data_IF_466500538057
#
_entry.id   IF_466500538057
#
_cell.length_a   1.000
_cell.length_b   1.000
_cell.length_c   1.000
_cell.angle_alpha   90.00
_cell.angle_beta   90.00
_cell.angle_gamma   90.00
#
_symmetry.space_group_name_H-M   'P 1'
#
loop_
_entity.id
_entity.type
_entity.pdbx_description
1 polymer ?
#
# COMPACT_ATOMS: atom_id res chain seq x y z
N UNK A 1 -7.04 21.39 -8.88
CA UNK A 1 -5.99 20.47 -8.68
C UNK A 1 -4.57 20.89 -8.93
N UNK A 2 -3.81 20.63 -7.81
CA UNK A 2 -2.06 21.09 -8.25
C UNK A 2 -2.03 19.83 -8.83
N UNK A 3 -1.42 19.94 -9.97
CA UNK A 3 -0.40 18.91 -10.93
C UNK A 3 0.86 18.74 -10.61
N UNK A 4 0.89 18.04 -9.39
CA UNK A 4 2.63 17.64 -8.93
C UNK A 4 3.69 17.57 -9.66
N UNK A 5 3.91 17.66 -10.30
CA UNK A 5 5.42 16.98 -11.41
C UNK A 5 6.47 17.05 -11.00
N UNK A 6 6.49 15.34 -10.63
CA UNK A 6 8.08 15.52 -10.74
C UNK A 6 8.94 14.47 -11.00
N UNK A 7 9.66 13.90 -11.63
CA UNK A 7 10.35 13.08 -12.49
C UNK A 7 10.22 12.06 -12.31
N UNK A 8 10.09 11.99 -11.40
CA UNK A 8 10.24 10.12 -10.68
C UNK A 8 8.81 9.47 -11.03
N UNK A 9 7.88 10.45 -10.77
CA UNK A 9 6.45 10.43 -11.13
C UNK A 9 6.03 10.07 -12.19
N UNK A 10 6.71 10.88 -13.22
CA UNK A 10 7.01 11.10 -14.97
C UNK A 10 7.17 9.67 -15.48
N UNK A 11 8.24 8.65 -14.73
CA UNK A 11 8.83 7.80 -15.11
C UNK A 11 7.78 6.46 -15.19
N UNK A 12 6.69 6.55 -14.27
CA UNK A 12 5.87 5.42 -13.79
C UNK A 12 5.34 4.31 -14.94
N UNK A 13 5.28 4.78 -16.13
CA UNK A 13 4.94 3.87 -17.25
C UNK A 13 5.82 3.68 -18.00
N UNK A 14 7.14 3.57 -17.73
CA UNK A 14 8.42 2.63 -18.16
C UNK A 14 8.45 1.32 -17.10
N UNK A 15 7.75 1.14 -16.09
CA UNK A 15 8.05 -0.05 -15.54
C UNK A 15 7.03 -1.00 -15.66
N UNK A 16 8.08 -2.03 -16.66
CA UNK A 16 7.35 -3.93 -16.18
C UNK A 16 6.90 -4.10 -15.59
N UNK A 17 5.68 -4.54 -15.52
CA UNK A 17 4.93 -4.96 -14.26
C UNK A 17 5.01 -6.87 -14.12
N UNK A 18 5.32 -7.05 -14.95
CA UNK A 18 5.83 -8.72 -15.08
C UNK A 18 6.92 -8.98 -14.72
N UNK A 19 7.79 -8.01 -14.71
CA UNK A 19 9.48 -8.40 -14.39
C UNK A 19 9.30 -7.36 -13.12
N UNK A 20 9.96 -8.11 -11.79
CA UNK A 20 10.10 -8.14 -10.50
C UNK A 20 11.32 -7.11 -9.94
N UNK A 21 12.34 -7.48 -11.41
CA UNK A 21 13.42 -6.49 -11.32
C UNK A 21 13.17 -5.20 -11.79
N UNK A 22 12.19 -4.54 -12.61
CA UNK A 22 11.81 -3.42 -13.41
C UNK A 22 11.38 -2.64 -12.21
N UNK A 23 10.33 -3.83 -11.40
CA UNK A 23 9.33 -3.45 -10.91
C UNK A 23 10.34 -2.38 -9.03
N UNK A 24 11.68 -3.72 -8.71
CA UNK A 24 12.41 -2.96 -7.96
C UNK A 24 12.70 -1.83 -8.33
N UNK A 25 13.58 -1.33 -9.51
CA UNK A 25 14.42 -0.54 -9.65
C UNK A 25 13.36 0.77 -10.19
N UNK A 26 11.96 0.27 -10.80
CA UNK A 26 10.98 1.61 -11.20
C UNK A 26 10.45 2.07 -9.39
N UNK A 27 10.59 1.38 -8.59
CA UNK A 27 10.19 1.69 -7.15
C UNK A 27 11.51 2.48 -6.52
N UNK A 28 12.04 1.64 -6.46
CA UNK A 28 13.28 2.43 -5.87
C UNK A 28 13.52 3.80 -6.05
N UNK A 29 13.65 4.33 -7.91
CA UNK A 29 13.58 5.59 -8.55
C UNK A 29 12.63 6.71 -7.40
N UNK A 30 11.20 5.96 -7.24
CA UNK A 30 10.26 6.81 -6.68
C UNK A 30 9.86 7.23 -5.04
N UNK A 31 10.49 5.90 -4.77
CA UNK A 31 10.84 6.02 -3.04
C UNK A 31 12.42 6.87 -2.77
N UNK A 32 13.79 7.00 -3.14
CA UNK A 32 14.06 7.76 -3.17
C UNK A 32 14.04 9.00 -3.43
N UNK A 33 12.90 9.77 -4.42
CA UNK A 33 12.02 11.21 -4.38
C UNK A 33 11.56 11.24 -3.61
N UNK A 34 10.78 10.37 -2.69
CA UNK A 34 9.34 10.24 -1.13
C UNK A 34 10.83 10.68 -0.37
N UNK A 35 11.45 9.94 -0.40
CA UNK A 35 12.19 10.31 1.06
C UNK A 35 13.26 11.46 1.22
N UNK A 36 14.10 11.69 -0.07
CA UNK A 36 15.35 12.75 -0.53
C UNK A 36 14.68 13.96 -0.87
N UNK A 37 13.48 14.33 -1.34
CA UNK A 37 12.90 15.33 -1.80
C UNK A 37 12.52 15.59 -0.80
N UNK A 38 12.53 16.90 -0.02
CA UNK A 38 11.76 17.59 1.66
C UNK A 38 10.71 18.12 1.02
N UNK A 39 10.27 18.28 -0.06
CA UNK A 39 8.78 18.87 -0.37
C UNK A 39 7.67 18.02 -1.54
N UNK A 40 8.23 16.52 -1.76
CA UNK A 40 7.58 15.75 -2.17
C UNK A 40 6.58 15.28 -1.95
N UNK A 41 7.17 14.80 -0.28
CA UNK A 41 6.02 13.50 -0.08
C UNK A 41 4.68 14.55 0.98
N UNK A 42 5.39 15.56 1.67
CA UNK A 42 4.73 16.89 2.35
C UNK A 42 3.71 17.38 1.03
N UNK A 43 3.83 17.89 -0.01
CA UNK A 43 3.30 17.74 -1.23
C UNK A 43 2.40 17.16 -1.78
N UNK A 44 2.32 16.30 -1.82
CA UNK A 44 1.60 15.00 -2.11
C UNK A 44 0.86 14.88 -0.55
N UNK A 45 0.82 14.56 0.24
CA UNK A 45 0.03 14.84 1.17
C UNK A 45 -0.63 15.69 1.52
N UNK A 46 -0.21 17.32 1.38
CA UNK A 46 -1.54 18.54 1.23
C UNK A 46 -1.80 18.64 0.14
N UNK A 47 -2.05 18.23 -1.00
CA UNK A 47 -2.28 18.11 -1.91
C UNK A 47 -3.65 16.67 -1.35
N UNK A 48 -3.86 16.33 -1.19
CA UNK A 48 -4.67 15.24 -0.41
C UNK A 48 -6.09 16.12 0.26
N UNK A 49 -5.79 17.19 0.65
CA UNK A 49 -6.35 17.98 1.50
C UNK A 49 -7.39 18.99 0.45
N UNK A 50 -7.02 18.87 -0.74
CA UNK A 50 -7.61 19.97 -1.48
C UNK A 50 -8.16 18.61 -2.99
N UNK A 51 -7.61 18.07 -3.00
CA UNK A 51 -7.56 17.15 -3.89
C UNK A 51 -8.85 15.90 -3.87
N UNK A 52 -10.61 16.35 -4.04
CA UNK A 52 -11.49 15.43 -3.83
C UNK A 52 -11.36 13.59 -4.55
N UNK A 53 -10.62 14.10 -5.62
CA UNK A 53 -10.96 12.52 -6.10
C UNK A 53 -9.49 11.50 -6.13
N UNK A 54 -8.51 11.92 -4.95
CA UNK A 54 -7.86 11.41 -4.25
C UNK A 54 -8.08 10.97 -2.78
N UNK A 55 -9.22 11.81 -2.01
CA UNK A 55 -9.50 11.81 -1.07
C UNK A 55 -10.35 10.25 -1.24
N UNK A 56 -11.14 10.47 -2.46
CA UNK A 56 -11.89 9.59 -2.30
C UNK A 56 -11.96 8.02 -2.30
N UNK A 57 -10.34 8.17 -2.83
CA UNK A 57 -9.38 6.89 -2.99
C UNK A 57 -8.88 6.49 -1.73
N UNK A 58 -9.11 7.21 -0.61
CA UNK A 58 -8.34 6.90 1.05
C UNK A 58 -9.31 5.73 1.61
N UNK A 59 -8.47 4.81 2.49
CA UNK A 59 -9.89 3.74 3.23
C UNK A 59 -8.67 3.85 3.97
N UNK A 60 -10.00 3.71 4.97
CA UNK A 60 -9.50 3.20 6.57
C UNK A 60 -9.77 1.50 6.75
N UNK A 61 -9.23 0.57 7.26
CA UNK A 61 -9.35 -0.72 7.83
C UNK A 61 -9.26 -0.71 9.25
N UNK A 62 -9.82 -1.74 9.96
CA UNK A 62 -9.23 -2.36 11.13
C UNK A 62 -7.96 -2.02 11.73
N UNK A 63 -7.01 -2.45 11.13
CA UNK A 63 -5.89 -2.70 10.99
C UNK A 63 -4.82 -1.58 10.31
N UNK A 64 -5.31 -0.70 9.03
CA UNK A 64 -4.40 0.09 8.21
C UNK A 64 -5.53 0.93 7.89
N UNK A 65 -4.98 2.46 7.49
CA UNK A 65 -5.20 3.50 7.38
C UNK A 65 -4.01 3.47 6.00
N UNK A 66 -4.58 3.57 4.83
CA UNK A 66 -4.37 3.56 3.38
C UNK A 66 -4.60 5.04 2.62
N UNK A 67 -3.42 5.97 2.56
CA UNK A 67 -3.81 6.97 1.74
C UNK A 67 -2.80 6.91 0.40
N UNK A 68 -3.78 8.06 -0.80
CA UNK A 68 -3.33 7.18 -2.44
C UNK A 68 -2.63 8.50 -2.21
N UNK A 69 -1.71 8.74 -2.35
CA UNK A 69 -0.42 9.97 -2.95
C UNK A 69 -0.89 10.81 -3.88
N UNK A 70 -1.03 9.80 -5.16
CA UNK A 70 -0.74 10.02 -6.60
C UNK A 70 -1.59 8.40 -7.44
N UNK A 71 -1.98 9.09 -8.18
CA UNK A 71 -2.96 8.08 -9.16
C UNK A 71 -2.78 8.02 -10.61
N UNK A 72 -1.96 7.88 -11.54
CA UNK A 72 -2.15 7.80 -12.84
C UNK A 72 -2.59 6.73 -13.58
N UNK A 73 -3.70 7.48 -13.75
CA UNK A 73 -5.03 6.68 -14.35
C UNK A 73 -4.37 5.87 -15.84
N UNK A 74 -3.74 6.73 -16.88
CA UNK A 74 -3.34 6.33 -17.99
C UNK A 74 -3.13 5.01 -17.90
N UNK A 75 -1.85 5.16 -17.03
CA UNK A 75 -0.69 4.15 -16.38
C UNK A 75 -1.40 3.19 -15.46
N UNK A 76 -2.16 3.27 -14.76
CA UNK A 76 -3.00 2.86 -14.11
C UNK A 76 -2.44 2.13 -13.05
N UNK A 77 -1.41 3.02 -12.62
CA UNK A 77 -0.38 3.57 -11.63
C UNK A 77 -0.90 4.01 -10.35
N UNK A 78 -0.55 3.35 -9.22
CA UNK A 78 -0.86 4.19 -7.85
C UNK A 78 0.05 4.10 -6.90
N UNK A 79 0.66 5.23 -6.29
CA UNK A 79 1.35 5.47 -4.76
C UNK A 79 0.87 5.71 -3.95
N UNK A 80 0.84 4.80 -2.43
CA UNK A 80 -0.20 4.68 -1.61
C UNK A 80 0.83 5.03 -0.53
N UNK A 81 0.50 5.37 0.74
CA UNK A 81 0.67 4.92 1.89
C UNK A 81 0.11 4.74 3.00
N UNK A 82 0.89 3.63 3.58
CA UNK A 82 0.23 2.66 4.48
C UNK A 82 0.71 3.36 5.80
N UNK A 83 -0.63 3.45 7.02
CA UNK A 83 0.18 3.53 8.50
C UNK A 83 -0.66 2.28 8.64
N UNK A 84 0.13 1.83 9.43
CA UNK A 84 -0.24 0.38 10.16
C UNK A 84 -0.69 0.67 11.60
N UNK A 85 -2.23 -0.06 12.02
CA UNK A 85 -2.37 0.34 13.48
C UNK A 85 -2.44 -0.85 14.33
N UNK A 86 -2.55 -0.86 15.53
CA UNK A 86 -2.55 -2.34 16.92
C UNK A 86 -3.69 -2.85 16.19
N UNK A 87 -3.06 -3.67 16.44
CA UNK A 87 -4.49 -5.55 16.39
C UNK A 87 -4.38 -5.94 14.73
N UNK A 88 -3.44 -5.53 14.14
CA UNK A 88 -2.60 -6.99 12.82
C UNK A 88 -2.47 -7.96 13.30
N UNK A 89 -3.40 -9.12 12.56
CA UNK A 89 -2.77 -10.51 12.26
C UNK A 89 -2.71 -11.18 11.22
N UNK A 90 -2.10 -12.20 11.52
CA UNK A 90 -1.59 -12.61 9.74
C UNK A 90 -2.79 -13.40 9.26
N UNK A 91 -3.23 -12.77 8.43
CA UNK A 91 -3.59 -13.33 7.14
C UNK A 91 -3.01 -12.98 5.81
N UNK A 92 -2.76 -14.53 5.24
CA UNK A 92 -1.80 -14.58 3.79
C UNK A 92 -2.59 -14.35 2.76
N UNK A 93 -2.55 -13.41 1.50
CA UNK A 93 -2.56 -13.09 0.69
C UNK A 93 -2.31 -13.11 -0.39
N UNK A 94 -2.61 -13.13 -1.87
CA UNK A 94 -2.33 -12.13 -3.12
C UNK A 94 -2.23 -10.82 -3.59
N UNK A 95 -2.01 -10.57 -4.13
CA UNK A 95 -2.77 -8.85 -4.57
C UNK A 95 -3.28 -8.98 -6.35
N UNK A 96 -3.74 -8.06 -6.89
CA UNK A 96 -4.31 -7.65 -8.14
C UNK A 96 -3.20 -7.66 -8.79
N UNK A 97 -2.31 -7.08 -8.20
CA UNK A 97 -1.28 -5.86 -8.77
C UNK A 97 -0.23 -6.66 -8.52
N UNK A 98 1.26 -6.53 -9.26
CA UNK A 98 2.63 -6.41 -8.97
C UNK A 98 2.57 -4.91 -8.58
N UNK A 99 3.47 -4.93 -7.53
CA UNK A 99 3.82 -3.45 -6.48
C UNK A 99 5.67 -4.07 -5.91
N UNK A 100 5.67 -2.36 -5.66
CA UNK A 100 6.80 -1.95 -5.07
C UNK A 100 6.15 -1.55 -3.61
N UNK A 101 7.27 -1.76 -2.78
CA UNK A 101 7.41 -1.37 -0.98
C UNK A 101 8.02 -0.92 -0.60
N UNK A 102 8.12 0.18 0.01
CA UNK A 102 9.55 1.00 1.17
C UNK A 102 9.43 0.85 2.66
N UNK A 103 9.76 0.49 3.39
CA UNK A 103 9.06 1.36 4.78
C UNK A 103 10.28 2.62 5.40
N UNK A 104 8.96 3.17 5.12
CA UNK A 104 9.37 4.77 5.49
C UNK A 104 9.79 5.42 6.96
N UNK A 105 8.85 4.06 8.07
CA UNK A 105 9.29 4.26 9.55
C UNK A 105 8.76 3.01 10.33
N UNK A 106 9.27 2.57 11.43
CA UNK A 106 8.55 1.68 12.31
C UNK A 106 9.51 -0.09 11.44
N UNK A 107 8.01 -0.88 11.82
CA UNK A 107 8.76 -2.35 11.20
C UNK A 107 7.84 -3.58 10.75
N UNK A 108 7.87 -4.21 10.17
CA UNK A 108 7.33 -5.40 9.88
C UNK A 108 7.59 -6.72 9.78
N UNK A 109 7.20 -7.61 10.46
CA UNK A 109 7.44 -9.39 9.64
C UNK A 109 6.63 -9.86 8.27
N UNK A 110 7.75 -9.76 7.20
CA UNK A 110 7.50 -10.26 6.15
C UNK A 110 7.71 -11.71 5.85
N UNK A 111 6.45 -12.46 5.45
CA UNK A 111 6.25 -13.58 4.97
C UNK A 111 5.93 -14.10 3.79
N UNK A 112 6.75 -14.93 2.60
CA UNK A 112 6.49 -15.29 1.73
C UNK A 112 6.33 -16.93 1.86
N UNK A 113 5.09 -17.44 1.39
CA UNK A 113 4.82 -18.79 1.79
C UNK A 113 4.64 -19.45 0.12
N UNK A 114 4.69 -18.42 -0.97
CA UNK A 114 4.84 -19.02 -2.68
C UNK A 114 3.99 -18.49 -3.20
N UNK A 115 3.44 -19.22 -4.60
CA UNK A 115 2.14 -18.61 -5.71
C UNK A 115 1.06 -19.23 -5.02
N UNK A 116 0.04 -18.35 -5.94
CA UNK A 116 -1.25 -18.31 -5.65
C UNK A 116 -1.65 -20.03 -6.32
N UNK A 117 -0.99 -20.37 -7.44
CA UNK A 117 -1.48 -21.70 -7.83
C UNK A 117 -1.26 -22.65 -6.64
N UNK A 118 -0.62 -22.56 -5.68
CA UNK A 118 -0.52 -23.37 -4.49
C UNK A 118 -1.67 -23.22 -3.57
N UNK A 119 -2.50 -22.60 -3.80
CA UNK A 119 -3.20 -21.73 -2.63
C UNK A 119 -5.18 -21.47 -3.41
N UNK A 120 -5.73 -21.92 -2.15
CA UNK A 120 -7.06 -22.31 -2.80
C UNK A 120 -7.97 -22.12 -1.56
N UNK A 121 -8.95 -22.00 -1.86
CA UNK A 121 -10.33 -21.85 -0.26
C UNK A 121 -9.92 -22.89 0.46
N UNK A 122 -9.85 -24.23 -0.24
CA UNK A 122 -9.53 -24.74 1.46
C UNK A 122 -8.35 -25.08 1.86
N UNK A 123 -7.50 -24.34 1.73
CA UNK A 123 -5.93 -24.19 2.26
C UNK A 123 -6.18 -23.81 3.54
N UNK A 124 -5.69 -24.37 4.36
CA UNK A 124 -5.39 -24.29 6.10
C UNK A 124 -4.21 -23.06 6.09
N UNK A 125 -4.71 -22.01 6.60
CA UNK A 125 -3.50 -21.37 6.92
C UNK A 125 -2.88 -21.59 7.94
N UNK A 126 -2.89 -22.74 8.88
CA UNK A 126 -2.17 -23.36 10.07
C UNK A 126 -1.38 -24.31 9.22
N UNK A 127 -1.28 -24.56 8.30
CA UNK A 127 -0.44 -25.83 7.32
C UNK A 127 0.53 -24.70 6.68
N UNK A 128 0.52 -23.22 6.46
CA UNK A 128 1.48 -22.63 5.92
C UNK A 128 3.14 -23.01 6.41
N UNK A 129 3.64 -22.70 5.27
CA UNK A 129 5.02 -23.06 6.04
C UNK A 129 5.87 -21.77 5.07
N UNK A 130 6.29 -20.32 6.11
CA UNK A 130 7.41 -19.56 4.90
C UNK A 130 8.23 -20.12 4.35
N UNK A 131 8.61 -20.09 2.89
CA UNK A 131 9.69 -20.50 2.15
C UNK A 131 10.66 -19.03 2.32
N UNK A 132 10.50 -17.88 2.61
CA UNK A 132 10.93 -16.83 3.11
C UNK A 132 10.27 -16.13 4.45
N UNK A 133 11.12 -15.07 5.33
CA UNK A 133 10.68 -14.79 5.99
C UNK A 133 11.98 -13.56 6.49
N UNK A 134 11.54 -12.06 6.63
CA UNK A 134 12.31 -10.98 7.23
C UNK A 134 11.83 -10.05 7.75
N UNK A 135 12.75 -9.57 8.36
CA UNK A 135 12.22 -7.99 9.77
C UNK A 135 12.38 -7.08 8.21
N UNK A 136 11.80 -6.29 8.06
CA UNK A 136 11.59 -5.17 7.22
C UNK A 136 11.43 -3.96 8.18
N UNK A 137 12.66 -3.24 8.41
CA UNK A 137 12.69 -1.90 8.77
C UNK A 137 13.08 -0.83 7.96
N UNK A 138 13.13 0.73 8.49
CA UNK A 138 13.33 2.02 7.25
C UNK A 138 14.46 1.59 6.73
N UNK A 139 14.32 1.73 5.22
CA UNK A 139 14.95 1.99 4.30
C UNK A 139 15.16 0.54 3.56
N UNK A 140 14.55 -0.31 3.82
CA UNK A 140 14.38 -1.86 3.17
C UNK A 140 12.83 -1.67 2.14
N UNK A 141 13.24 -2.28 1.21
CA UNK A 141 12.38 -2.18 0.31
C UNK A 141 12.68 -3.62 -0.69
N UNK A 142 10.83 -4.20 -1.16
CA UNK A 142 10.98 -5.10 -2.23
C UNK A 142 10.37 -5.11 -3.01
N UNK A 143 9.84 -5.94 -4.03
CA UNK A 143 9.21 -5.63 -5.19
C UNK A 143 8.19 -7.66 -4.69
N UNK A 144 7.46 -7.64 -5.11
CA UNK A 144 5.77 -9.02 -5.35
C UNK A 144 5.18 -8.91 -6.73
N UNK A 145 5.54 -10.23 -7.28
CA UNK A 145 4.30 -10.54 -8.52
C UNK A 145 3.08 -10.59 -7.68
N UNK A 146 1.81 -10.02 -8.99
CA UNK A 146 0.85 -10.38 -8.47
C UNK A 146 0.24 -11.92 -7.89
N UNK A 147 1.03 -12.64 -8.22
CA UNK A 147 0.62 -13.90 -7.83
C UNK A 147 1.35 -14.33 -6.09
N UNK A 148 2.12 -13.48 -5.96
CA UNK A 148 3.01 -14.24 -4.53
C UNK A 148 2.05 -13.84 -3.51
N UNK A 149 1.88 -15.43 -2.77
CA UNK A 149 1.31 -15.03 -1.37
C UNK A 149 2.41 -14.57 -0.38
N UNK A 150 1.80 -13.91 0.56
CA UNK A 150 2.85 -13.62 1.51
C UNK A 150 1.63 -12.73 2.69
N UNK A 151 2.68 -12.46 3.87
CA UNK A 151 1.53 -11.64 5.20
C UNK A 151 2.88 -11.03 5.73
N UNK A 152 2.31 -9.30 6.21
CA UNK A 152 2.74 -8.28 6.84
C UNK A 152 2.75 -8.49 8.32
N UNK A 153 3.32 -8.77 9.28
CA UNK A 153 2.79 -8.84 10.63
C UNK A 153 3.44 -6.82 11.19
N UNK A 154 2.83 -6.22 11.10
CA UNK A 154 3.64 -4.87 11.38
C UNK A 154 3.15 -4.21 12.75
N UNK A 155 4.51 -3.50 13.32
CA UNK A 155 4.51 -3.02 14.24
C UNK A 155 3.38 -1.55 14.89
N UNK A 156 2.50 -0.81 15.90
CA UNK A 156 1.89 -0.30 15.56
C UNK A 156 2.74 1.29 14.79
N UNK A 157 2.16 2.19 14.04
CA UNK A 157 2.78 3.15 13.72
C UNK A 157 3.83 2.93 12.63
N UNK A 158 4.10 1.78 12.65
CA UNK A 158 4.75 1.07 11.22
C UNK A 158 4.21 2.27 9.84
N UNK A 159 4.93 2.71 8.77
CA UNK A 159 4.59 3.64 7.99
C UNK A 159 4.79 3.03 6.67
N UNK A 160 4.93 2.05 5.68
CA UNK A 160 5.46 2.02 4.55
C UNK A 160 4.91 2.45 2.98
N UNK A 161 5.54 3.16 2.19
CA UNK A 161 5.00 3.19 0.74
C UNK A 161 4.62 2.20 0.02
N UNK A 162 4.00 2.62 -0.77
CA UNK A 162 3.40 1.33 -1.95
C UNK A 162 3.26 2.23 -3.32
N UNK A 163 3.66 1.35 -3.98
CA UNK A 163 4.01 1.49 -5.67
C UNK A 163 3.21 0.55 -6.27
N UNK A 164 1.90 0.55 -6.64
CA UNK A 164 1.30 -1.01 -7.38
C UNK A 164 0.98 -0.28 -9.03
N UNK A 165 1.14 -1.56 -9.74
CA UNK A 165 0.69 -1.40 -11.12
C UNK A 165 -0.59 -1.44 -11.54
N UNK A 166 -0.84 -1.80 -12.86
CA UNK A 166 -2.19 -2.23 -13.41
C UNK A 166 -2.83 -3.09 -12.80
N UNK A 167 -4.39 -3.62 -12.61
CA UNK A 167 -4.41 -5.16 -12.40
C UNK A 167 -3.99 -5.96 -13.53
N UNK A 168 -3.31 -7.28 -12.88
CA UNK A 168 -3.67 -8.69 -13.62
C UNK A 168 -4.84 -9.39 -13.13
N UNK A 169 -5.77 -9.11 -12.06
CA UNK A 169 -6.94 -10.01 -11.80
C UNK A 169 -8.16 -9.26 -11.25
N UNK A 170 -9.21 -9.43 -11.33
CA UNK A 170 -10.44 -9.32 -10.51
C UNK A 170 -10.77 -9.33 -8.86
N UNK A 171 -10.18 -10.32 -8.66
CA UNK A 171 -9.58 -10.81 -7.36
C UNK A 171 -8.66 -11.14 -6.64
N UNK A 172 -8.60 -11.43 -5.39
CA UNK A 172 -7.45 -12.29 -4.83
C UNK A 172 -8.16 -12.53 -2.99
N UNK A 173 -7.36 -14.00 -2.96
CA UNK A 173 -7.80 -14.63 -1.94
C UNK A 173 -7.39 -13.93 -0.49
N UNK A 174 -8.00 -13.99 0.55
CA UNK A 174 -7.26 -14.19 1.72
C UNK A 174 -7.37 -15.03 2.34
N UNK A 175 -6.41 -16.06 3.06
CA UNK A 175 -6.37 -17.03 4.35
C UNK A 175 -6.77 -16.17 5.32
N UNK A 176 -7.51 -16.32 6.14
CA UNK A 176 -8.30 -15.84 7.65
C UNK A 176 -7.98 -17.01 8.71
N UNK A 177 -6.59 -16.98 9.15
CA UNK A 177 -6.50 -17.93 10.43
C UNK A 177 -7.72 -17.68 11.45
N UNK A 178 -7.65 -16.91 12.03
CA UNK A 178 -8.75 -16.39 13.00
C UNK A 178 -10.23 -17.04 12.76
N UNK A 179 -10.79 -16.58 11.45
CA UNK A 179 -12.12 -17.10 11.06
C UNK A 179 -11.91 -18.53 10.47
N UNK A 180 -10.58 -18.93 10.37
CA UNK A 180 -10.79 -20.74 10.28
C UNK A 180 -11.16 -20.62 8.85
N UNK A 181 -10.92 -19.79 7.99
CA UNK A 181 -11.28 -19.75 6.46
C UNK A 181 -10.76 -19.19 5.46
N UNK A 182 -11.27 -18.72 4.04
CA UNK A 182 -10.55 -18.22 3.24
C UNK A 182 -11.94 -16.96 2.24
N UNK A 183 -11.96 -15.78 2.43
CA UNK A 183 -12.49 -15.13 1.26
C UNK A 183 -12.04 -14.68 0.07
N UNK A 184 -13.07 -14.21 -1.14
CA UNK A 184 -12.46 -13.38 -2.28
C UNK A 184 -12.43 -12.16 -1.72
N UNK A 185 -11.46 -10.70 -1.86
CA UNK A 185 -11.63 -9.70 -1.79
C UNK A 185 -11.54 -9.56 -3.71
N UNK A 186 -12.77 -8.30 -4.14
CA UNK A 186 -13.17 -8.07 -5.14
C UNK A 186 -12.50 -6.54 -5.65
N UNK A 187 -12.23 -5.86 -6.91
CA UNK A 187 -11.53 -4.46 -6.95
C UNK A 187 -12.88 -4.14 -7.20
N UNK A 188 -12.54 -2.57 -6.72
CA UNK A 188 -13.50 -1.09 -6.74
C UNK A 188 -15.05 -1.16 -7.78
N UNK A 189 -14.51 -1.80 -8.92
CA UNK A 189 -15.15 -1.79 -9.87
C UNK A 189 -16.68 -2.85 -9.50
N UNK A 190 -15.98 -3.97 -8.78
CA UNK A 190 -17.33 -5.14 -8.51
C UNK A 190 -17.54 -4.53 -6.76
N UNK A 191 -17.40 -3.77 -5.94
CA UNK A 191 -17.76 -3.51 -5.09
C UNK A 191 -18.97 -2.59 -4.31
N UNK A 192 -20.09 -2.85 -3.86
CA UNK A 192 -20.90 -2.44 -3.38
C UNK A 192 -21.00 -1.08 -2.91
N UNK A 193 -21.83 -0.31 -3.36
CA UNK A 193 -21.71 1.01 -2.68
C UNK A 193 -21.54 0.78 -1.36
N UNK A 194 -21.85 -0.07 -0.26
CA UNK A 194 -21.94 0.21 0.93
C UNK A 194 -20.46 -0.22 1.54
N UNK A 195 -19.81 -1.23 0.90
CA UNK A 195 -19.01 -1.73 0.67
C UNK A 195 -17.50 -0.75 1.13
N UNK A 196 -17.71 0.09 -0.62
CA UNK A 196 -16.95 1.32 -0.88
C UNK A 196 -17.27 2.78 0.40
N UNK A 197 -18.33 2.56 0.82
CA UNK A 197 -19.05 3.97 1.83
C UNK A 197 -18.08 3.37 3.24
N UNK A 198 -18.23 2.05 3.80
CA UNK A 198 -17.69 1.83 4.83
C UNK A 198 -16.51 1.75 5.15
N UNK A 199 -15.36 1.88 4.29
CA UNK A 199 -13.97 1.82 4.57
C UNK A 199 -13.47 3.31 3.90
N UNK A 200 -14.28 3.98 3.05
CA UNK A 200 -13.86 5.32 2.61
C UNK A 200 -13.46 6.20 4.25
N UNK A 201 -12.28 7.01 4.06
CA UNK A 201 -12.06 7.87 5.08
C UNK A 201 -13.10 8.83 4.69
N UNK A 202 -13.55 9.69 6.52
CA UNK A 202 -13.80 11.08 6.00
C UNK A 202 -13.05 12.02 5.80
N UNK A 203 -13.72 13.34 5.58
CA UNK A 203 -12.30 14.27 5.32
C UNK A 203 -11.44 14.18 6.93
N UNK A 204 -11.88 15.08 8.05
CA UNK A 204 -11.40 14.71 9.32
C UNK A 204 -10.17 13.55 9.72
N UNK A 205 -10.72 12.24 8.89
CA UNK A 205 -9.98 11.21 8.94
C UNK A 205 -8.78 11.18 8.41
N UNK A 206 -8.70 11.51 7.47
CA UNK A 206 -7.79 11.70 6.13
C UNK A 206 -6.54 13.13 7.32
N UNK A 207 -7.03 14.41 7.46
CA UNK A 207 -6.53 15.12 7.94
C UNK A 207 -6.27 14.67 9.02
N UNK A 208 -6.33 13.99 10.50
CA UNK A 208 -6.56 13.47 11.17
C UNK A 208 -4.95 12.27 11.05
N UNK A 209 -5.29 11.28 9.86
CA UNK A 209 -3.93 10.13 9.50
C UNK A 209 -2.72 11.03 8.68
N UNK A 210 -2.93 12.24 8.14
CA UNK A 210 -1.97 13.00 7.66
C UNK A 210 -1.28 13.55 9.04
N UNK A 211 -1.72 14.20 9.91
CA UNK A 211 -0.94 14.80 11.20
C UNK A 211 -0.17 13.51 11.88
N UNK A 212 -0.66 12.48 11.79
CA UNK A 212 0.05 11.45 12.73
C UNK A 212 1.07 10.94 11.57
N UNK A 213 1.22 11.02 10.35
CA UNK A 213 2.23 10.43 9.50
C UNK A 213 3.81 11.37 9.46
N UNK A 214 2.64 13.41 9.89
CA UNK A 214 4.05 14.10 10.32
C UNK A 214 4.28 13.51 11.19
N UNK A 215 4.10 13.81 12.55
CA UNK A 215 4.62 13.59 13.63
C UNK A 215 5.45 12.36 13.21
N UNK A 216 5.10 10.99 12.97
CA UNK A 216 6.23 10.01 12.94
C UNK A 216 7.04 9.84 11.99
N UNK A 217 7.33 10.57 10.67
CA UNK A 217 8.28 10.82 9.76
C UNK A 217 8.92 12.06 10.20
N UNK A 218 8.84 13.07 11.04
CA UNK A 218 9.01 14.74 11.00
C UNK A 218 9.05 14.81 9.61
N UNK A 219 8.24 15.27 9.15
CA UNK A 219 7.89 15.79 7.71
C UNK A 219 6.82 16.73 8.43
N UNK A 220 7.42 18.21 8.29
CA UNK A 220 6.55 19.27 8.30
C UNK A 220 6.03 19.41 7.14
N UNK A 221 4.55 19.57 7.61
CA UNK A 221 3.70 19.94 7.10
C UNK A 221 3.32 22.00 7.16
N UNK A 222 3.37 22.03 5.73
CA UNK A 222 3.49 23.40 5.42
C UNK A 222 2.24 24.17 5.84
N UNK A 223 1.14 23.12 6.50
CA UNK A 223 -0.19 24.56 6.62
C UNK A 223 -0.30 24.46 8.05
N UNK A 224 1.08 24.36 9.38
CA UNK A 224 0.97 24.87 10.27
C UNK A 224 1.50 26.45 10.81
N UNK A 225 1.92 27.19 9.55
CA UNK A 225 2.41 28.87 9.42
C UNK A 225 1.45 29.65 8.97
N UNK A 226 0.01 29.59 8.96
CA UNK A 226 -0.92 30.23 9.18
C UNK A 226 -1.49 30.80 10.27
#
# INVERSE_FOLDING_TARGET
MADIRHPALAALGQIDWEDTGSIVRGGETVFDALVNDPELLPGLLDNLRVDRSLRDLCERYDFLDKLVLHDDRAAQVRIRLHLYRSGYFDRPHNHRWSFASYILSGRYTHRIFGNDQQFGEDTDPDSLVAVHERIEGPGDSYALHHTSVHTVQAEADTISLLLRGPAAKDRFLILDRAAGGSFWVYGAAQESPEQRASKRMSESCVDETIGRVATITGAASAVLRS
#
